data_IF_569009636572
#
_entry.id   IF_569009636572
#
_cell.length_a   1.000
_cell.length_b   1.000
_cell.length_c   1.000
_cell.angle_alpha   90.00
_cell.angle_beta   90.00
_cell.angle_gamma   90.00
#
_symmetry.space_group_name_H-M   'P 1'
#
loop_
_entity.id
_entity.type
_entity.pdbx_description
1 polymer ?
#
# COMPACT_ATOMS: atom_id res chain seq x y z
N UNK A 1 29.52 -16.30 -29.20
CA UNK A 1 28.24 -15.87 -28.47
C UNK A 1 28.41 -16.00 -27.04
N UNK A 2 29.21 -15.08 -25.58
CA UNK A 2 29.41 -15.24 -24.63
C UNK A 2 29.15 -13.95 -23.84
N UNK A 3 29.03 -12.85 -24.13
CA UNK A 3 29.03 -11.87 -23.47
C UNK A 3 27.71 -11.12 -23.23
N UNK A 4 27.19 -11.07 -24.55
CA UNK A 4 25.82 -10.08 -25.03
C UNK A 4 24.81 -11.37 -24.46
N UNK A 5 24.99 -12.62 -24.84
CA UNK A 5 24.26 -13.32 -24.25
C UNK A 5 23.95 -13.32 -22.53
N UNK A 6 24.71 -13.11 -21.74
CA UNK A 6 24.78 -13.26 -20.49
C UNK A 6 24.33 -12.01 -20.11
N UNK A 7 24.77 -10.44 -20.10
CA UNK A 7 24.55 -9.31 -20.28
C UNK A 7 22.59 -9.30 -20.42
N UNK A 8 22.18 -9.91 -21.86
CA UNK A 8 21.11 -10.02 -22.01
C UNK A 8 19.94 -10.62 -20.78
N UNK A 9 20.30 -11.81 -20.41
CA UNK A 9 20.05 -12.68 -19.32
C UNK A 9 19.75 -11.99 -18.08
N UNK A 10 21.08 -11.25 -17.63
CA UNK A 10 21.15 -10.82 -16.31
C UNK A 10 20.22 -9.15 -16.57
N UNK A 11 19.74 -9.00 -17.44
CA UNK A 11 18.44 -7.52 -17.36
C UNK A 11 17.66 -7.96 -17.45
N UNK A 12 16.99 -9.28 -18.19
CA UNK A 12 15.79 -9.65 -17.81
C UNK A 12 15.54 -10.10 -16.47
N UNK A 13 16.61 -11.12 -16.13
CA UNK A 13 16.29 -11.36 -14.82
C UNK A 13 16.20 -10.18 -13.53
N UNK A 14 16.73 -9.44 -14.13
CA UNK A 14 16.84 -8.33 -12.98
C UNK A 14 15.37 -7.61 -13.30
N UNK A 15 14.77 -7.51 -14.65
CA UNK A 15 13.33 -7.11 -14.85
C UNK A 15 11.97 -7.74 -14.20
N UNK A 16 12.38 -8.84 -14.36
CA UNK A 16 11.33 -10.17 -13.47
C UNK A 16 11.57 -10.11 -12.25
N UNK A 17 12.62 -9.65 -11.25
CA UNK A 17 12.98 -9.15 -9.99
C UNK A 17 11.91 -8.18 -10.06
N UNK A 18 12.58 -7.07 -10.59
CA UNK A 18 11.70 -5.68 -10.03
C UNK A 18 10.26 -5.62 -10.81
N UNK A 19 9.62 -6.59 -11.38
CA UNK A 19 8.32 -6.76 -11.59
C UNK A 19 7.26 -7.81 -10.58
N UNK A 20 8.40 -8.43 -9.95
CA UNK A 20 7.72 -9.42 -9.30
C UNK A 20 7.46 -8.50 -7.42
N UNK A 21 8.71 -6.92 -7.28
CA UNK A 21 8.80 -6.42 -6.11
C UNK A 21 7.52 -5.71 -6.28
N UNK A 22 7.08 -5.24 -7.48
CA UNK A 22 6.84 -4.13 -7.41
C UNK A 22 5.12 -4.57 -7.24
N UNK A 23 4.83 -5.57 -8.12
CA UNK A 23 3.63 -6.99 -8.30
C UNK A 23 3.36 -6.96 -6.46
N UNK A 24 4.34 -7.60 -5.89
CA UNK A 24 4.41 -7.37 -4.50
C UNK A 24 3.97 -6.24 -3.55
N UNK A 25 4.65 -5.09 -3.76
CA UNK A 25 4.06 -3.69 -3.65
C UNK A 25 2.78 -3.27 -4.22
N UNK A 26 2.64 -3.36 -4.89
CA UNK A 26 1.27 -3.20 -5.11
C UNK A 26 0.24 -3.93 -5.07
N UNK A 27 -0.26 -5.17 -4.35
CA UNK A 27 -0.49 -6.11 -3.80
C UNK A 27 -0.83 -5.61 -2.62
N UNK A 28 0.34 -5.29 -2.05
CA UNK A 28 0.21 -4.62 -0.97
C UNK A 28 -0.75 -3.17 -0.18
N UNK A 29 -0.44 -2.47 -1.02
CA UNK A 29 -0.77 -0.85 -1.28
C UNK A 29 -2.73 -1.31 -1.46
N UNK A 30 -2.84 -2.38 -2.01
CA UNK A 30 -3.90 -2.51 -2.89
C UNK A 30 -4.98 -3.23 -1.18
N UNK A 31 -4.12 -4.32 -0.83
CA UNK A 31 -4.94 -4.49 0.66
C UNK A 31 -4.56 -4.00 2.07
N UNK A 32 -4.19 -2.67 1.83
CA UNK A 32 -4.18 -1.38 2.72
C UNK A 32 -5.23 -0.65 2.29
N UNK A 33 -5.60 -0.44 1.20
CA UNK A 33 -6.85 0.29 0.43
C UNK A 33 -8.27 -0.06 0.78
N UNK A 34 -7.98 -1.38 0.79
CA UNK A 34 -9.40 -1.96 0.92
C UNK A 34 -9.71 -2.56 2.47
N UNK A 35 -8.83 -2.95 3.32
CA UNK A 35 -8.88 -2.74 4.86
C UNK A 35 -9.70 -1.45 5.05
N UNK A 36 -9.13 -0.12 4.54
CA UNK A 36 -9.19 1.06 4.76
C UNK A 36 -10.88 1.17 4.24
N UNK A 37 -11.08 1.46 2.97
CA UNK A 37 -12.28 1.08 2.73
C UNK A 37 -13.47 0.19 3.44
N UNK A 38 -12.81 -1.27 4.07
CA UNK A 38 -13.72 -1.73 4.49
C UNK A 38 -14.20 -1.19 5.97
N UNK A 39 -13.08 -0.56 6.71
CA UNK A 39 -13.62 0.18 7.80
C UNK A 39 -14.29 1.81 7.94
N UNK A 40 -14.02 2.50 6.42
CA UNK A 40 -14.71 3.33 6.43
C UNK A 40 -16.62 2.77 6.30
N UNK A 41 -16.51 1.96 5.10
CA UNK A 41 -18.13 1.06 5.38
C UNK A 41 -18.71 1.00 6.73
N UNK A 42 -17.74 0.44 7.56
CA UNK A 42 -18.47 0.17 9.30
C UNK A 42 -18.90 1.44 10.11
N UNK A 43 -17.95 2.33 9.79
CA UNK A 43 -18.64 3.81 10.32
C UNK A 43 -19.28 4.96 9.75
N UNK A 44 -19.61 4.60 8.43
CA UNK A 44 -20.69 5.51 7.82
C UNK A 44 -19.98 6.45 6.75
N UNK A 45 -18.91 7.00 7.30
CA UNK A 45 -18.46 7.93 7.18
C UNK A 45 -16.74 8.13 6.86
N UNK A 46 -16.13 7.46 7.82
CA UNK A 46 -14.93 8.14 7.92
C UNK A 46 -13.35 6.59 9.03
N UNK A 47 -12.28 6.67 8.40
CA UNK A 47 -11.94 5.90 9.29
C UNK A 47 -10.97 6.75 10.14
N UNK A 48 -11.86 6.73 11.59
CA UNK A 48 -11.25 7.24 12.19
C UNK A 48 -10.46 6.96 12.91
N UNK A 49 -9.07 7.42 13.65
CA UNK A 49 -8.12 6.97 14.85
C UNK A 49 -7.20 5.89 13.88
N UNK A 50 -7.02 5.53 12.79
CA UNK A 50 -6.27 4.88 12.55
C UNK A 50 -4.88 4.77 12.82
N UNK A 51 -4.74 3.11 13.49
CA UNK A 51 -3.71 2.84 14.19
C UNK A 51 -3.06 1.89 13.07
N UNK A 52 -1.62 2.38 12.68
CA UNK A 52 -0.78 1.52 11.46
C UNK A 52 -0.33 -0.03 11.75
N UNK A 53 -0.74 -0.36 13.28
CA UNK A 53 -0.07 -1.25 13.98
C UNK A 53 -1.35 -2.32 13.36
N UNK A 54 -2.84 -1.82 13.19
CA UNK A 54 -3.83 -2.72 13.41
C UNK A 54 -4.22 -2.89 11.78
N UNK A 55 -3.70 -2.05 10.96
CA UNK A 55 -3.46 -2.14 9.44
C UNK A 55 -2.47 -2.80 9.21
N UNK A 56 -1.27 -2.83 10.06
CA UNK A 56 -0.03 -3.42 9.64
C UNK A 56 -0.22 -5.36 9.71
N UNK A 57 -1.16 -5.12 10.82
CA UNK A 57 -1.85 -6.84 11.12
C UNK A 57 -2.35 -7.39 10.09
N UNK A 58 -3.60 -7.08 9.45
CA UNK A 58 -4.70 -6.83 8.53
C UNK A 58 -3.77 -7.23 6.91
N UNK A 59 -2.77 -6.20 6.93
CA UNK A 59 -2.35 -6.58 5.58
C UNK A 59 -1.02 -7.55 5.74
N UNK A 60 -0.19 -8.05 6.99
CA UNK A 60 0.94 -9.10 6.78
C UNK A 60 0.81 -9.81 8.05
N UNK A 61 -0.23 -9.68 8.61
CA UNK A 61 -0.71 -10.77 9.73
C UNK A 61 -0.15 -10.23 11.42
N UNK A 62 1.42 -9.62 11.11
CA UNK A 62 1.26 -8.94 12.34
C UNK A 62 1.53 -7.35 12.11
N UNK A 63 2.03 -6.92 13.95
CA UNK A 63 2.21 -5.68 14.07
C UNK A 63 3.39 -4.56 13.32
N UNK A 64 4.29 -5.50 12.86
CA UNK A 64 5.87 -4.97 12.93
C UNK A 64 6.28 -3.98 11.72
N UNK A 65 4.88 -3.95 10.96
CA UNK A 65 5.65 -3.36 9.17
C UNK A 65 4.44 -1.70 9.37
N UNK A 66 4.70 -1.22 10.15
CA UNK A 66 3.65 -0.07 10.59
C UNK A 66 4.52 0.71 9.33
N UNK A 67 5.95 1.10 9.64
CA UNK A 67 6.75 1.69 8.64
C UNK A 67 6.06 1.80 7.08
N UNK A 68 5.67 0.23 6.67
CA UNK A 68 5.42 0.32 5.48
C UNK A 68 3.96 0.98 5.08
N UNK A 69 3.52 0.26 5.95
CA UNK A 69 2.05 1.13 6.37
C UNK A 69 1.88 2.58 5.94
N UNK A 70 2.57 3.44 6.48
CA UNK A 70 2.86 4.76 6.93
C UNK A 70 3.44 4.92 5.11
N UNK A 71 3.71 4.07 4.39
CA UNK A 71 4.27 4.59 3.20
C UNK A 71 3.36 4.25 2.36
N UNK A 72 2.64 3.30 2.26
CA UNK A 72 0.68 3.13 1.53
C UNK A 72 0.50 4.25 1.84
N UNK A 73 -0.67 4.25 2.91
CA UNK A 73 -1.09 5.25 2.66
C UNK A 73 -0.74 6.75 2.31
N UNK A 74 0.66 7.08 2.51
CA UNK A 74 0.99 8.13 1.94
C UNK A 74 0.58 7.97 0.54
N UNK A 75 1.16 6.76 -0.16
CA UNK A 75 1.53 6.51 -2.04
C UNK A 75 -0.29 6.38 -2.25
N UNK A 76 -1.47 6.17 -1.43
CA UNK A 76 -2.47 6.29 -1.58
C UNK A 76 -2.89 7.75 -1.73
N UNK A 77 -2.56 8.49 -0.52
CA UNK A 77 -2.91 10.16 -0.60
C UNK A 77 -2.56 11.00 -1.93
N UNK A 78 -1.21 10.60 -1.90
CA UNK A 78 -0.30 11.65 -3.01
C UNK A 78 -0.94 10.97 -4.38
N UNK A 79 -1.33 9.76 -4.44
CA UNK A 79 -2.33 9.14 -5.68
C UNK A 79 -3.89 9.61 -5.69
N UNK A 80 -3.90 10.14 -4.53
CA UNK A 80 -5.52 10.91 -4.57
C UNK A 80 -6.79 9.79 -4.41
N UNK A 81 -6.48 8.66 -4.20
CA UNK A 81 -7.43 7.69 -3.51
C UNK A 81 -7.76 7.97 -2.97
N UNK A 82 -7.17 8.54 -1.24
CA UNK A 82 -7.63 8.73 0.02
C UNK A 82 -7.56 10.72 0.45
N UNK A 83 -7.79 10.86 1.34
CA UNK A 83 -7.86 12.14 2.56
C UNK A 83 -7.37 11.93 3.51
N UNK A 84 -6.55 12.58 3.85
CA UNK A 84 -5.89 11.95 5.71
C UNK A 84 -5.68 13.71 6.19
N UNK A 85 -6.59 13.74 7.07
CA UNK A 85 -6.66 14.72 7.99
C UNK A 85 -6.33 14.38 9.52
N UNK A 86 -6.50 15.61 10.30
CA UNK A 86 -5.88 15.37 11.40
C UNK A 86 -4.76 15.19 11.72
N UNK A 87 -4.23 14.81 13.04
CA UNK A 87 -2.97 14.40 13.73
C UNK A 87 -3.47 13.51 14.89
N UNK A 88 -2.39 12.36 15.39
CA UNK A 88 -2.79 11.93 16.41
C UNK A 88 -4.11 11.07 16.08
N UNK A 89 -4.82 11.51 17.76
CA UNK A 89 -6.08 11.21 17.82
C UNK A 89 -7.30 11.26 16.97
N UNK A 90 -7.12 12.20 16.48
CA UNK A 90 -7.81 13.33 15.38
C UNK A 90 -7.46 12.76 13.86
N UNK A 91 -6.41 11.99 13.79
CA UNK A 91 -6.10 11.36 12.33
C UNK A 91 -7.94 10.68 11.76
N UNK A 92 -7.74 11.24 10.98
CA UNK A 92 -9.01 10.80 9.98
C UNK A 92 -8.66 10.37 8.47
N UNK A 93 -9.12 9.43 7.54
CA UNK A 93 -8.91 8.97 6.36
C UNK A 93 -10.19 9.06 5.91
N UNK A 94 -10.69 9.42 4.61
CA UNK A 94 -11.68 9.51 3.94
C UNK A 94 -11.11 8.88 2.76
N UNK A 95 -11.84 8.28 1.66
CA UNK A 95 -12.10 7.64 0.55
C UNK A 95 -12.76 9.02 -0.37
N UNK A 96 -11.51 9.05 -1.04
CA UNK A 96 -11.70 9.93 -2.62
C UNK A 96 -12.60 9.48 -4.00
N UNK A 97 -11.48 8.17 -4.00
CA UNK A 97 -12.50 7.53 -5.40
C UNK A 97 -12.19 6.04 -5.36
N UNK A 98 -12.75 5.14 -6.09
CA UNK A 98 -12.45 3.74 -5.66
C UNK A 98 -11.02 3.42 -6.68
N UNK A 99 -10.66 2.31 -6.43
CA UNK A 99 -9.14 1.95 -6.99
C UNK A 99 -9.58 1.50 -8.68
N UNK A 100 -8.69 2.02 -9.49
CA UNK A 100 -8.93 1.71 -10.93
C UNK A 100 -7.75 0.94 -11.63
N UNK A 101 -7.08 0.02 -10.45
CA UNK A 101 -5.93 -1.02 -11.16
C UNK A 101 -6.28 -1.80 -11.94
#
# INVERSE_FOLDING_TARGET
MGKKYIEDNIEKLRKQRDDNVVGGYRDLVVKTYQYIQKQIKKSGSSFRNPKNADISKAVYGNRNQENNIRGFIKDLKNSGYISVYGVGLEREIKILKDLDF
#
